data_IF_002451160591
#
_entry.id   IF_002451160591
#
_cell.length_a   1.000
_cell.length_b   1.000
_cell.length_c   1.000
_cell.angle_alpha   90.00
_cell.angle_beta   90.00
_cell.angle_gamma   90.00
#
_symmetry.space_group_name_H-M   'P 1'
#
loop_
_entity.id
_entity.type
_entity.pdbx_description
1 polymer ?
#
# COMPACT_ATOMS: atom_id res chain seq x y z
N UNK A 1 18.33 -8.02 9.65
CA UNK A 1 18.12 -8.50 7.81
C UNK A 1 18.98 -8.73 7.07
N UNK A 2 20.26 -8.04 7.20
CA UNK A 2 21.26 -8.07 6.22
C UNK A 2 22.79 -8.02 7.09
N UNK A 3 22.90 -8.88 7.80
CA UNK A 3 24.47 -8.63 8.78
C UNK A 3 25.57 -9.21 7.80
N UNK A 4 24.89 -10.67 7.25
CA UNK A 4 26.21 -11.08 5.88
C UNK A 4 26.48 -10.26 4.87
N UNK A 5 25.58 -9.03 4.54
CA UNK A 5 26.62 -8.07 3.48
C UNK A 5 27.33 -6.89 4.46
N UNK A 6 27.75 -7.15 5.37
CA UNK A 6 28.93 -6.47 6.17
C UNK A 6 29.84 -6.91 6.21
N UNK A 7 29.90 -8.37 5.53
CA UNK A 7 31.24 -9.18 5.45
C UNK A 7 32.01 -9.08 4.49
N UNK A 8 31.25 -8.37 3.25
CA UNK A 8 32.28 -7.88 2.04
C UNK A 8 31.93 -6.74 1.54
N UNK A 9 32.98 -5.68 1.45
CA UNK A 9 32.65 -4.44 1.23
C UNK A 9 32.97 -4.01 0.08
N UNK A 10 31.18 -4.05 -0.23
CA UNK A 10 30.88 -3.45 -1.27
C UNK A 10 31.37 -2.14 -1.67
N UNK A 11 31.51 -1.77 -2.68
CA UNK A 11 31.43 0.05 -3.24
C UNK A 11 30.12 0.26 -2.92
N UNK A 12 30.46 1.77 -2.86
CA UNK A 12 28.74 2.68 -2.66
C UNK A 12 27.97 2.44 -3.43
N UNK A 13 28.65 2.14 -4.95
CA UNK A 13 27.82 2.14 -5.82
C UNK A 13 26.48 0.80 -5.41
N UNK A 14 27.12 -0.08 -5.13
CA UNK A 14 27.00 -1.69 -4.84
C UNK A 14 25.92 -1.35 -4.24
N UNK A 15 26.15 -0.95 -3.08
CA UNK A 15 25.35 -0.47 -1.53
C UNK A 15 24.15 0.34 -1.95
N UNK A 16 24.25 1.26 -2.87
CA UNK A 16 23.39 2.00 -3.71
C UNK A 16 22.10 1.12 -4.27
N UNK A 17 22.46 0.40 -5.23
CA UNK A 17 21.95 -0.58 -6.28
C UNK A 17 20.70 -1.54 -5.10
N UNK A 18 21.76 -2.47 -4.06
CA UNK A 18 21.55 -3.12 -3.58
C UNK A 18 20.11 -2.46 -2.58
N UNK A 19 20.20 -1.38 -1.81
CA UNK A 19 19.31 -0.87 -1.27
C UNK A 19 17.90 0.15 -2.50
N UNK A 20 18.17 0.01 -3.46
CA UNK A 20 16.99 0.34 -4.73
C UNK A 20 16.54 -0.98 -5.37
N UNK A 21 17.02 -1.97 -4.74
CA UNK A 21 16.67 -3.09 -5.20
C UNK A 21 15.73 -3.74 -3.99
N UNK A 22 16.29 -3.81 -3.05
CA UNK A 22 15.56 -4.16 -1.63
C UNK A 22 13.90 -3.18 -1.55
N UNK A 23 14.25 -1.73 -1.62
CA UNK A 23 12.84 -0.84 -1.45
C UNK A 23 11.72 -1.23 -2.70
N UNK A 24 12.38 -1.82 -3.71
CA UNK A 24 11.97 -2.32 -4.96
C UNK A 24 10.88 -3.73 -4.49
N UNK A 25 11.44 -4.10 -3.77
CA UNK A 25 11.21 -5.84 -3.73
C UNK A 25 9.96 -5.39 -2.70
N UNK A 26 10.51 -4.81 -1.43
CA UNK A 26 9.21 -4.11 -0.41
C UNK A 26 8.18 -3.49 -0.74
N UNK A 27 8.26 -2.70 -2.03
CA UNK A 27 7.38 -1.82 -2.60
C UNK A 27 6.15 -2.93 -3.36
N UNK A 28 7.16 -3.96 -4.00
CA UNK A 28 6.31 -5.09 -4.51
C UNK A 28 5.45 -6.31 -3.52
N UNK A 29 5.79 -6.26 -2.54
CA UNK A 29 5.37 -7.27 -1.21
C UNK A 29 3.73 -6.39 -0.72
N UNK A 30 4.15 -5.14 -0.66
CA UNK A 30 2.93 -3.86 -0.42
C UNK A 30 1.95 -4.23 -1.42
N UNK A 31 2.43 -4.42 -2.58
CA UNK A 31 1.24 -4.06 -3.77
C UNK A 31 0.76 -5.19 -3.42
N UNK A 32 1.43 -6.79 -3.64
CA UNK A 32 0.71 -7.64 -3.89
C UNK A 32 -0.37 -8.21 -2.62
N UNK A 33 -0.07 -7.63 -1.26
CA UNK A 33 -1.01 -7.51 -0.13
C UNK A 33 -2.28 -6.70 -0.32
N UNK A 34 -2.19 -5.39 -1.06
CA UNK A 34 -3.17 -4.68 -1.55
C UNK A 34 -4.17 -5.19 -2.47
N UNK A 35 -3.22 -5.73 -3.65
CA UNK A 35 -3.89 -6.74 -4.65
C UNK A 35 -4.76 -7.88 -4.05
N UNK A 36 -4.70 -8.66 -3.43
CA UNK A 36 -5.64 -9.62 -2.42
C UNK A 36 -6.36 -9.19 -1.92
N UNK A 37 -6.54 -8.03 -0.45
CA UNK A 37 -7.27 -7.74 0.08
C UNK A 37 -8.50 -7.26 -0.93
N UNK A 38 -7.95 -6.37 -1.87
CA UNK A 38 -9.34 -5.69 -2.72
C UNK A 38 -9.88 -7.12 -3.47
N UNK A 39 -9.42 -8.27 -4.06
CA UNK A 39 -9.80 -9.80 -4.72
C UNK A 39 -10.70 -10.14 -3.58
N UNK A 40 -10.11 -9.93 -2.19
CA UNK A 40 -11.19 -10.45 -1.29
C UNK A 40 -12.11 -9.97 -1.04
N UNK A 41 -11.79 -8.39 -0.82
CA UNK A 41 -13.34 -7.31 -0.83
C UNK A 41 -14.22 -7.91 -1.90
N UNK A 42 -13.79 -7.91 -3.18
CA UNK A 42 -14.48 -8.27 -4.47
C UNK A 42 -15.40 -10.06 -4.31
N UNK A 43 -14.20 -10.94 -4.16
CA UNK A 43 -14.82 -11.95 -3.67
C UNK A 43 -16.27 -12.11 -2.44
N UNK A 44 -15.75 -11.69 -1.47
CA UNK A 44 -17.18 -11.71 -0.18
C UNK A 44 -18.12 -10.70 -0.79
N UNK A 45 -18.23 -10.48 -1.94
CA UNK A 45 -20.23 -9.98 -2.30
C UNK A 45 -19.93 -8.98 -1.65
N UNK A 46 -19.34 -8.16 -0.48
CA UNK A 46 -20.17 -7.08 0.61
C UNK A 46 -20.97 -7.92 1.75
N UNK A 47 -20.64 -8.85 1.97
CA UNK A 47 -20.76 -9.85 2.81
C UNK A 47 -20.48 -9.62 3.91
N UNK A 48 -18.85 -8.67 4.29
CA UNK A 48 -18.21 -7.87 5.67
C UNK A 48 -18.40 -6.69 4.71
N UNK A 49 -17.78 -5.80 5.58
CA UNK A 49 -17.48 -4.34 5.22
C UNK A 49 -15.74 -4.25 5.10
N UNK A 50 -14.69 -3.53 4.79
CA UNK A 50 -13.95 -3.54 4.68
C UNK A 50 -12.47 -3.53 5.71
N UNK A 51 -13.26 -2.88 6.72
CA UNK A 51 -12.52 -3.24 8.12
C UNK A 51 -12.37 -4.42 8.65
N UNK A 52 -13.63 -5.10 8.49
CA UNK A 52 -13.65 -6.24 8.89
C UNK A 52 -13.04 -7.22 7.98
N UNK A 53 -13.54 -7.06 6.52
CA UNK A 53 -12.22 -8.11 5.61
C UNK A 53 -10.69 -7.62 5.74
N UNK A 54 -10.21 -6.38 6.67
CA UNK A 54 -8.92 -6.16 6.02
C UNK A 54 -8.34 -7.26 7.83
N UNK A 55 -9.41 -7.00 8.95
CA UNK A 55 -8.78 -7.79 10.21
C UNK A 55 -8.95 -9.28 9.56
N UNK A 56 -10.08 -10.04 8.98
CA UNK A 56 -9.82 -11.29 8.83
C UNK A 56 -8.29 -11.53 7.43
N UNK A 57 -8.30 -10.41 6.92
CA UNK A 57 -6.91 -10.73 5.58
C UNK A 57 -5.54 -10.81 6.89
N UNK A 58 -4.98 -9.84 7.88
CA UNK A 58 -4.26 -9.79 8.69
C UNK A 58 -4.11 -11.10 9.74
N UNK A 59 -5.13 -11.62 10.18
CA UNK A 59 -5.50 -12.96 11.02
C UNK A 59 -4.69 -13.64 10.38
N UNK A 60 -5.37 -14.03 8.82
CA UNK A 60 -4.88 -15.14 8.14
C UNK A 60 -3.30 -14.96 7.49
N UNK A 61 -3.13 -13.88 7.38
CA UNK A 61 -1.35 -13.74 7.16
C UNK A 61 -0.72 -12.38 7.63
N UNK A 62 -0.31 -12.89 8.83
CA UNK A 62 -0.30 -11.69 9.89
C UNK A 62 0.95 -11.23 9.19
N UNK A 63 1.61 -10.04 8.98
CA UNK A 63 2.48 -9.09 8.69
C UNK A 63 3.33 -8.01 9.60
N UNK A 64 4.67 -7.82 9.25
CA UNK A 64 4.81 -6.81 10.35
C UNK A 64 4.31 -5.41 10.23
N UNK A 65 4.24 -4.81 11.54
CA UNK A 65 3.22 -3.66 12.02
C UNK A 65 3.12 -2.56 11.18
N UNK A 66 4.20 -2.45 9.99
CA UNK A 66 4.37 -1.12 9.61
C UNK A 66 3.98 -1.54 7.75
N UNK A 67 3.69 -2.46 7.55
CA UNK A 67 3.85 -3.15 6.05
C UNK A 67 2.03 -3.13 6.71
N UNK A 68 1.71 -3.72 7.41
CA UNK A 68 0.30 -4.06 7.96
C UNK A 68 -0.56 -2.80 7.65
N UNK A 69 -0.05 -1.91 8.39
CA UNK A 69 -0.41 -0.06 8.16
C UNK A 69 -0.45 0.47 6.96
N UNK A 70 0.59 0.03 6.45
CA UNK A 70 0.55 0.60 4.73
C UNK A 70 0.07 0.00 3.78
N UNK A 71 0.03 -1.21 3.74
CA UNK A 71 -1.39 -1.96 2.92
C UNK A 71 -2.74 -1.41 3.50
N UNK A 72 -3.33 -1.43 4.74
CA UNK A 72 -4.56 -0.67 5.30
C UNK A 72 -4.35 0.46 4.50
N UNK A 73 -3.81 1.62 4.58
CA UNK A 73 -4.01 2.77 4.05
C UNK A 73 -4.29 3.00 2.88
N UNK A 74 -3.33 1.73 2.16
CA UNK A 74 -3.59 2.01 0.42
C UNK A 74 -4.74 0.91 0.01
N UNK A 75 -5.44 -0.01 0.63
CA UNK A 75 -6.69 -1.20 0.14
C UNK A 75 -7.80 0.32 0.42
N UNK A 76 -8.11 1.16 1.90
CA UNK A 76 -9.40 2.11 1.81
C UNK A 76 -8.96 2.93 1.15
N UNK A 77 -7.70 3.33 0.62
CA UNK A 77 -7.41 5.15 -0.35
C UNK A 77 -8.52 4.35 -2.13
N UNK A 78 -8.02 3.06 -2.38
CA UNK A 78 -8.33 2.38 -3.53
C UNK A 78 -9.48 2.02 -3.66
N UNK A 79 -9.97 1.59 -2.53
CA UNK A 79 -11.82 0.90 -2.36
C UNK A 79 -12.47 2.34 -2.65
N UNK A 80 -12.83 3.17 -1.49
CA UNK A 80 -13.02 4.76 -1.68
C UNK A 80 -13.14 4.70 -3.04
N UNK A 81 -11.91 5.03 -3.75
CA UNK A 81 -12.23 5.13 -5.07
C UNK A 81 -12.61 4.73 -6.36
N UNK A 82 -12.83 3.41 -5.67
CA UNK A 82 -13.76 2.41 -6.47
C UNK A 82 -15.43 2.34 -6.25
N UNK A 83 -15.85 2.61 -4.95
CA UNK A 83 -16.77 3.04 -4.68
C UNK A 83 -17.35 4.45 -5.25
N UNK A 84 -17.13 5.16 -5.26
CA UNK A 84 -17.26 6.59 -6.00
C UNK A 84 -17.80 6.52 -7.15
N UNK A 85 -18.50 6.43 -7.98
CA UNK A 85 -18.53 6.82 -9.41
C UNK A 85 -18.50 7.99 -9.66
N UNK A 86 -17.75 8.03 -10.80
CA UNK A 86 -16.62 9.31 -11.14
C UNK A 86 -17.73 10.07 -12.08
N UNK A 87 -18.51 10.78 -10.69
CA UNK A 87 -19.48 11.82 -11.45
C UNK A 87 -19.05 13.20 -10.84
N UNK A 88 -17.76 13.52 -9.42
CA UNK A 88 -17.48 14.74 -8.66
C UNK A 88 -16.12 14.98 -9.09
N UNK A 89 -15.28 14.49 -10.62
CA UNK A 89 -14.39 14.75 -10.80
C UNK A 89 -13.65 16.75 -11.16
N UNK A 90 -15.47 17.06 -11.54
CA UNK A 90 -15.46 18.59 -12.12
C UNK A 90 -15.31 19.90 -11.55
N UNK A 91 -15.27 19.83 -10.41
CA UNK A 91 -15.06 20.61 -9.81
C UNK A 91 -14.77 21.18 -8.08
N UNK A 92 -14.59 19.96 -7.39
CA UNK A 92 -14.08 20.12 -6.21
C UNK A 92 -12.78 20.91 -5.60
N UNK A 93 -12.35 21.42 -6.72
CA UNK A 93 -10.36 21.37 -6.27
C UNK A 93 -9.94 22.68 -6.82
N UNK A 94 -11.14 23.70 -7.10
CA UNK A 94 -10.70 25.02 -8.13
C UNK A 94 -10.77 26.27 -6.94
N UNK A 95 -10.82 26.02 -5.86
CA UNK A 95 -11.17 27.08 -4.56
C UNK A 95 -9.99 27.27 -3.70
N UNK A 96 -8.93 26.12 -3.63
CA UNK A 96 -8.65 25.48 -2.36
C UNK A 96 -7.13 26.65 -2.63
N UNK A 97 -6.85 27.18 -3.79
CA UNK A 97 -5.60 27.52 -3.86
C UNK A 97 -5.48 29.21 -4.08
N UNK A 98 -7.06 29.91 -4.45
CA UNK A 98 -6.64 31.12 -4.61
C UNK A 98 -6.98 32.14 -3.84
N UNK A 99 -6.86 32.36 -3.02
CA UNK A 99 -6.57 33.32 -1.97
C UNK A 99 -5.32 33.05 -0.99
N UNK A 100 -4.53 34.42 -2.23
CA UNK A 100 -3.38 34.21 -1.65
C UNK A 100 -2.73 35.38 -2.82
N UNK A 101 -3.15 36.76 -2.57
CA UNK A 101 -2.85 38.21 -2.77
C UNK A 101 -2.95 39.10 -2.22
#
# INVERSE_FOLDING_TARGET
MFDWLRRRRLSNEAKRKLLIAAARAEEAIVETHVANVLDLMQLLGGEVDVDRGLELYHEMLPMEEHISTTVTNRVLARYESAAVPSAASGRRFENVFRDGR
#
